data_IF_410043584971
#
_entry.id   IF_410043584971
#
_cell.length_a   1.000
_cell.length_b   1.000
_cell.length_c   1.000
_cell.angle_alpha   90.00
_cell.angle_beta   90.00
_cell.angle_gamma   90.00
#
_symmetry.space_group_name_H-M   'P 1'
#
loop_
_entity.id
_entity.type
_entity.pdbx_description
1 polymer ?
#
# COMPACT_ATOMS: atom_id res chain seq x y z
N UNK A 1 50.94 103.78 -71.28
CA UNK A 1 50.26 102.67 -70.74
C UNK A 1 51.12 102.06 -69.47
N UNK A 2 51.03 102.54 -68.77
CA UNK A 2 51.63 102.40 -67.23
C UNK A 2 50.85 102.45 -66.09
N UNK A 3 51.45 101.38 -65.23
CA UNK A 3 51.06 101.23 -63.53
C UNK A 3 49.60 100.72 -63.54
N UNK A 4 48.48 101.43 -63.89
CA UNK A 4 47.10 101.57 -63.40
C UNK A 4 46.81 100.48 -64.51
N UNK A 5 46.85 99.86 -65.36
CA UNK A 5 46.67 98.66 -66.39
C UNK A 5 46.51 97.68 -65.39
N UNK A 6 47.99 97.46 -64.93
CA UNK A 6 48.98 96.33 -64.59
C UNK A 6 48.18 96.37 -63.11
N UNK A 7 48.00 97.10 -62.37
CA UNK A 7 46.66 97.38 -61.00
C UNK A 7 45.52 97.01 -61.15
N UNK A 8 44.77 97.31 -62.24
CA UNK A 8 43.35 96.86 -62.84
C UNK A 8 43.54 95.41 -63.32
N UNK A 9 44.37 95.16 -63.75
CA UNK A 9 44.37 93.17 -63.94
C UNK A 9 44.41 92.64 -62.87
N UNK A 10 45.71 92.95 -61.92
CA UNK A 10 45.71 92.32 -60.89
C UNK A 10 45.04 92.27 -59.93
N UNK A 11 44.24 93.40 -59.31
CA UNK A 11 42.51 92.90 -58.73
C UNK A 11 41.45 92.61 -59.68
N UNK A 12 41.83 92.74 -60.94
CA UNK A 12 40.77 91.56 -61.45
C UNK A 12 41.17 89.86 -61.23
N UNK A 13 42.36 89.70 -61.33
CA UNK A 13 43.13 88.09 -61.35
C UNK A 13 42.65 87.87 -59.10
N UNK A 14 42.93 88.43 -58.60
CA UNK A 14 43.04 88.52 -57.20
C UNK A 14 41.22 88.25 -56.74
N UNK A 15 40.39 89.32 -57.85
CA UNK A 15 39.18 88.65 -57.53
C UNK A 15 38.06 87.51 -58.38
N UNK A 16 38.91 87.23 -59.46
CA UNK A 16 38.64 85.66 -60.06
C UNK A 16 39.35 84.99 -59.07
N UNK A 17 40.31 84.58 -58.41
CA UNK A 17 41.05 83.79 -57.95
C UNK A 17 40.33 83.65 -56.60
N UNK A 18 39.88 84.67 -55.94
CA UNK A 18 39.39 84.68 -54.61
C UNK A 18 38.22 83.93 -54.65
N UNK A 19 37.24 84.79 -56.03
CA UNK A 19 35.38 83.73 -56.25
C UNK A 19 35.49 82.35 -56.56
N UNK A 20 37.10 81.81 -57.43
CA UNK A 20 37.06 80.58 -57.26
C UNK A 20 37.42 80.29 -55.69
N UNK A 21 37.90 80.62 -55.39
CA UNK A 21 38.21 79.86 -53.74
C UNK A 21 37.14 79.63 -52.99
N UNK A 22 35.81 81.03 -53.02
CA UNK A 22 34.75 80.86 -52.66
C UNK A 22 33.85 79.82 -52.77
N UNK A 23 33.67 79.84 -54.45
CA UNK A 23 32.84 78.24 -55.32
C UNK A 23 33.57 76.85 -54.64
N UNK A 24 34.36 76.84 -54.82
CA UNK A 24 35.42 75.55 -54.48
C UNK A 24 35.38 75.52 -52.98
N UNK A 25 35.43 76.42 -52.02
CA UNK A 25 34.86 75.50 -50.81
C UNK A 25 33.58 75.46 -50.71
N UNK A 26 32.49 76.01 -50.97
CA UNK A 26 31.34 75.66 -51.20
C UNK A 26 31.05 74.51 -51.79
N UNK A 27 31.98 74.03 -53.14
CA UNK A 27 31.28 72.94 -53.51
C UNK A 27 31.79 71.46 -52.57
N UNK A 28 32.69 71.88 -51.67
CA UNK A 28 33.26 71.13 -50.66
C UNK A 28 32.74 70.68 -49.69
N UNK A 29 31.90 72.27 -49.11
CA UNK A 29 30.95 71.92 -48.01
C UNK A 29 29.60 71.46 -48.19
N UNK A 30 29.19 71.33 -49.73
CA UNK A 30 28.11 70.78 -49.93
C UNK A 30 28.13 69.53 -50.12
N UNK A 31 29.50 68.94 -50.80
CA UNK A 31 30.10 67.41 -50.85
C UNK A 31 29.85 67.12 -49.24
N UNK A 32 30.41 67.57 -48.52
CA UNK A 32 30.61 67.05 -47.06
C UNK A 32 29.15 66.99 -46.56
N UNK A 33 28.42 67.56 -46.83
CA UNK A 33 27.19 67.87 -46.34
C UNK A 33 26.04 66.96 -46.71
N UNK A 34 26.41 66.34 -48.21
CA UNK A 34 25.71 65.09 -48.70
C UNK A 34 25.86 63.88 -48.23
N UNK A 35 27.34 63.64 -48.33
CA UNK A 35 27.80 62.74 -47.07
C UNK A 35 27.77 61.86 -45.68
N UNK A 36 27.82 63.23 -45.17
CA UNK A 36 27.14 63.48 -43.53
C UNK A 36 25.60 63.19 -43.46
N UNK A 37 25.08 63.69 -44.53
CA UNK A 37 23.67 63.78 -44.06
C UNK A 37 23.27 61.73 -44.79
N UNK A 38 24.02 61.31 -45.65
CA UNK A 38 24.26 59.69 -46.36
C UNK A 38 24.45 58.76 -45.09
N UNK A 39 25.22 59.31 -44.32
CA UNK A 39 25.70 58.63 -43.60
C UNK A 39 24.64 58.15 -41.84
N UNK A 40 24.22 59.89 -42.02
CA UNK A 40 23.59 59.96 -40.99
C UNK A 40 21.94 59.14 -41.32
N UNK A 41 21.58 58.97 -42.45
CA UNK A 41 20.38 58.65 -43.24
C UNK A 41 20.74 56.66 -42.90
N UNK A 42 21.71 56.08 -43.35
CA UNK A 42 22.21 55.12 -42.79
C UNK A 42 22.10 54.51 -41.32
N UNK A 43 22.37 55.66 -40.39
CA UNK A 43 22.82 55.43 -39.24
C UNK A 43 21.23 55.33 -38.53
N UNK A 44 20.73 55.96 -39.08
CA UNK A 44 18.67 56.24 -38.78
C UNK A 44 18.41 55.10 -39.28
N UNK A 45 18.54 54.35 -40.18
CA UNK A 45 18.19 52.82 -40.70
C UNK A 45 18.90 51.90 -39.98
N UNK A 46 19.80 51.88 -39.40
CA UNK A 46 20.26 50.78 -38.57
C UNK A 46 19.43 50.80 -37.07
N UNK A 47 19.40 51.78 -36.45
CA UNK A 47 18.51 52.07 -35.04
C UNK A 47 17.59 51.82 -35.23
N UNK A 48 16.92 52.17 -36.08
CA UNK A 48 15.13 51.73 -36.26
C UNK A 48 15.41 49.86 -36.58
N UNK A 49 16.41 49.13 -37.27
CA UNK A 49 16.25 48.29 -37.35
C UNK A 49 16.58 47.45 -36.03
N UNK A 50 17.36 47.70 -35.34
CA UNK A 50 18.04 47.46 -34.00
C UNK A 50 16.46 47.31 -33.10
N UNK A 51 16.34 48.35 -33.14
CA UNK A 51 14.69 48.51 -32.36
C UNK A 51 13.56 47.70 -32.51
N UNK A 52 13.74 46.82 -33.70
CA UNK A 52 12.39 46.12 -34.41
C UNK A 52 13.26 44.57 -33.68
N UNK A 53 14.32 44.38 -34.10
CA UNK A 53 15.07 42.96 -33.33
C UNK A 53 15.21 43.39 -32.11
N UNK A 54 15.50 44.04 -31.47
CA UNK A 54 15.18 44.24 -29.56
C UNK A 54 13.87 43.81 -29.28
N UNK A 55 12.77 44.25 -29.86
CA UNK A 55 11.22 43.69 -29.65
C UNK A 55 10.89 42.52 -30.23
N UNK A 56 11.41 42.32 -31.22
CA UNK A 56 11.02 40.65 -31.58
C UNK A 56 12.16 39.73 -30.74
N UNK A 57 13.26 40.05 -30.89
CA UNK A 57 14.06 39.38 -29.06
C UNK A 57 13.04 39.06 -28.12
N UNK A 58 12.82 40.43 -27.53
CA UNK A 58 11.56 40.20 -25.98
C UNK A 58 10.70 39.41 -26.16
N UNK A 59 10.36 39.79 -27.62
CA UNK A 59 8.41 38.74 -27.69
C UNK A 59 8.75 37.45 -27.52
N UNK A 60 10.23 36.71 -28.48
CA UNK A 60 10.65 35.44 -28.44
C UNK A 60 10.89 34.96 -27.19
N UNK A 61 11.82 36.07 -26.27
CA UNK A 61 12.41 35.30 -25.04
C UNK A 61 11.29 35.26 -24.06
N UNK A 62 10.31 36.04 -24.20
CA UNK A 62 9.11 36.14 -23.44
C UNK A 62 7.82 34.77 -23.87
N UNK A 63 7.95 34.45 -24.71
CA UNK A 63 7.28 33.27 -25.34
C UNK A 63 8.04 32.11 -25.04
N UNK A 64 9.75 32.32 -24.96
CA UNK A 64 9.93 30.59 -24.17
C UNK A 64 10.48 30.83 -22.47
N UNK A 65 9.96 31.72 -22.52
CA UNK A 65 9.75 31.73 -20.72
C UNK A 65 8.76 31.38 -20.00
N UNK A 66 7.35 31.29 -21.10
CA UNK A 66 6.48 31.41 -20.62
C UNK A 66 5.88 29.77 -21.04
N UNK A 67 6.55 29.25 -21.98
CA UNK A 67 6.75 27.93 -22.01
C UNK A 67 7.37 26.91 -21.89
N UNK A 68 8.21 27.37 -20.81
CA UNK A 68 9.00 26.80 -19.90
C UNK A 68 8.32 26.41 -18.48
N UNK A 69 7.67 27.86 -18.03
CA UNK A 69 6.81 27.80 -17.07
C UNK A 69 5.72 26.94 -16.98
N UNK A 70 5.37 27.08 -18.01
CA UNK A 70 3.69 26.08 -18.24
C UNK A 70 4.77 24.69 -18.25
N UNK A 71 5.81 24.13 -19.23
CA UNK A 71 6.15 22.97 -19.18
C UNK A 71 6.29 22.36 -17.09
N UNK A 72 7.37 23.38 -17.19
CA UNK A 72 7.69 23.12 -15.30
C UNK A 72 6.42 22.89 -14.57
N UNK A 73 5.05 24.06 -14.90
CA UNK A 73 4.16 23.60 -14.36
C UNK A 73 3.26 22.20 -14.15
N UNK A 74 3.37 21.98 -15.60
CA UNK A 74 3.11 20.37 -15.92
C UNK A 74 3.87 19.27 -14.91
N UNK A 75 5.22 19.40 -15.68
CA UNK A 75 6.13 18.35 -14.49
C UNK A 75 6.01 18.10 -13.38
N UNK A 76 5.36 19.71 -12.14
CA UNK A 76 5.15 19.42 -10.86
C UNK A 76 3.84 18.91 -10.51
N UNK A 77 2.81 19.32 -11.99
CA UNK A 77 1.68 18.64 -11.27
C UNK A 77 1.61 16.81 -11.45
N UNK A 78 2.03 16.39 -12.42
CA UNK A 78 2.26 15.06 -12.70
C UNK A 78 3.13 14.68 -11.54
N UNK A 79 4.08 15.24 -10.73
CA UNK A 79 5.19 14.80 -10.00
C UNK A 79 4.15 14.61 -8.63
N UNK A 80 3.55 15.64 -8.16
CA UNK A 80 2.66 15.22 -7.39
C UNK A 80 1.70 14.50 -7.84
N UNK A 81 0.83 14.67 -8.29
CA UNK A 81 0.05 13.32 -8.61
C UNK A 81 0.29 11.91 -8.50
N UNK A 82 2.05 12.03 -9.08
CA UNK A 82 2.63 10.25 -9.11
C UNK A 82 2.98 9.99 -7.76
N UNK A 83 3.02 10.95 -7.33
CA UNK A 83 3.23 10.83 -5.48
C UNK A 83 2.78 10.14 -4.83
N UNK A 84 1.54 11.22 -4.97
CA UNK A 84 0.04 11.08 -4.47
C UNK A 84 -0.55 9.29 -4.79
N UNK A 85 -0.39 8.86 -5.95
CA UNK A 85 -0.94 7.34 -6.61
C UNK A 85 -0.11 6.79 -5.84
N UNK A 86 1.47 6.53 -6.03
CA UNK A 86 2.17 5.44 -5.39
C UNK A 86 2.10 5.39 -3.66
N UNK A 87 2.00 6.51 -2.98
CA UNK A 87 1.62 6.31 -1.56
C UNK A 87 0.46 5.86 -1.31
N UNK A 88 -0.85 6.17 -1.77
CA UNK A 88 -2.20 5.90 -2.03
C UNK A 88 -2.00 4.24 -2.59
N UNK A 89 -1.40 3.44 -3.35
CA UNK A 89 -1.07 2.48 -3.81
C UNK A 89 -0.35 1.44 -3.30
N UNK A 90 0.67 1.93 -2.05
CA UNK A 90 1.38 1.51 -1.42
C UNK A 90 0.32 1.60 0.00
N UNK A 91 -0.01 2.37 0.17
CA UNK A 91 -1.45 2.06 1.51
C UNK A 91 -2.56 1.06 1.33
N UNK A 92 -3.03 0.52 -0.09
CA UNK A 92 -3.81 -0.27 -0.38
C UNK A 92 -3.07 -1.66 -0.64
N UNK A 93 -1.62 -1.50 -0.37
CA UNK A 93 -0.97 -2.57 -0.66
C UNK A 93 -0.61 -3.08 0.50
N UNK A 94 0.01 -2.42 1.84
CA UNK A 94 -0.03 -2.93 2.89
C UNK A 94 -1.97 -3.43 3.81
N UNK A 95 -2.19 -3.16 3.52
CA UNK A 95 -3.83 -3.25 3.74
C UNK A 95 -4.12 -4.42 3.89
N UNK A 96 -4.37 -4.55 2.02
CA UNK A 96 -4.32 -6.08 1.51
C UNK A 96 -3.60 -7.31 2.08
N UNK A 97 -2.31 -6.83 2.06
CA UNK A 97 -1.27 -7.72 2.95
C UNK A 97 -1.53 -8.28 4.27
N UNK A 98 -1.95 -7.14 5.04
CA UNK A 98 -2.68 -7.33 6.65
C UNK A 98 -3.51 -7.95 6.76
N UNK A 99 -5.06 -7.93 5.70
CA UNK A 99 -5.94 -8.95 5.32
C UNK A 99 -5.75 -10.17 4.94
N UNK A 100 -4.81 -10.67 4.19
CA UNK A 100 -4.16 -11.89 3.58
C UNK A 100 -3.42 -12.86 4.84
N UNK A 101 -2.88 -11.94 5.68
CA UNK A 101 -2.05 -12.51 6.89
C UNK A 101 -3.14 -12.97 7.80
N UNK A 102 -3.92 -12.23 8.06
CA UNK A 102 -4.99 -12.62 9.23
C UNK A 102 -6.29 -13.41 8.64
N UNK A 103 -6.35 -13.60 7.29
CA UNK A 103 -7.05 -14.23 6.83
C UNK A 103 -6.22 -15.62 6.49
N UNK A 104 -5.24 -16.07 6.65
CA UNK A 104 -4.51 -16.90 6.71
C UNK A 104 -4.12 -17.20 7.89
N UNK A 105 -4.00 -16.64 8.75
CA UNK A 105 -4.08 -17.05 10.20
C UNK A 105 -5.38 -17.50 10.59
N UNK A 106 -6.42 -17.01 10.62
CA UNK A 106 -7.82 -17.83 10.94
C UNK A 106 -7.85 -19.15 9.92
N UNK A 107 -7.23 -19.28 8.88
CA UNK A 107 -7.95 -20.78 8.36
C UNK A 107 -6.77 -21.68 9.06
N UNK A 108 -5.34 -21.16 9.55
CA UNK A 108 -4.51 -21.86 10.45
C UNK A 108 -5.37 -22.62 11.67
N UNK A 109 -6.15 -21.61 12.31
CA UNK A 109 -6.54 -21.55 13.81
C UNK A 109 -7.93 -23.08 13.22
N UNK A 110 -8.52 -22.37 12.28
CA UNK A 110 -9.73 -23.05 11.76
C UNK A 110 -9.18 -24.81 11.21
N UNK A 111 -8.25 -24.91 11.02
CA UNK A 111 -7.56 -26.28 10.28
C UNK A 111 -7.22 -27.06 11.84
N UNK A 112 -6.82 -26.05 12.96
CA UNK A 112 -6.07 -26.85 13.93
C UNK A 112 -7.23 -27.57 14.75
N UNK A 113 -8.10 -26.55 14.95
CA UNK A 113 -9.42 -26.56 16.04
C UNK A 113 -10.64 -28.05 15.17
N UNK A 114 -10.23 -28.01 13.73
CA UNK A 114 -11.13 -29.15 13.08
C UNK A 114 -10.65 -30.29 13.14
N UNK A 115 -9.05 -30.17 13.24
CA UNK A 115 -8.56 -31.51 13.25
C UNK A 115 -8.00 -32.28 14.59
N UNK A 116 -8.32 -31.48 15.76
CA UNK A 116 -8.62 -31.78 17.14
C UNK A 116 -10.30 -32.19 17.47
N UNK A 117 -11.25 -31.80 16.85
CA UNK A 117 -12.60 -31.93 17.18
C UNK A 117 -12.70 -33.29 16.37
N UNK A 118 -11.92 -33.14 15.01
CA UNK A 118 -12.43 -35.21 14.50
C UNK A 118 -11.70 -35.72 15.54
N UNK A 119 -9.98 -35.59 15.49
CA UNK A 119 -9.79 -36.85 16.73
C UNK A 119 -10.59 -37.26 17.52
N UNK A 120 -10.81 -35.94 18.78
CA UNK A 120 -12.11 -36.32 19.76
C UNK A 120 -13.15 -36.66 19.41
N UNK A 121 -13.97 -36.45 18.53
CA UNK A 121 -15.09 -37.74 17.64
C UNK A 121 -14.51 -39.28 17.33
N UNK A 122 -13.62 -39.24 16.92
CA UNK A 122 -13.01 -40.76 16.55
C UNK A 122 -12.90 -41.36 17.90
N UNK A 123 -11.98 -40.57 18.64
CA UNK A 123 -11.92 -41.31 20.24
C UNK A 123 -13.09 -41.45 20.98
N UNK A 124 -13.49 -40.26 21.10
CA UNK A 124 -15.27 -40.89 21.96
C UNK A 124 -16.25 -41.61 21.08
N UNK A 125 -15.90 -41.98 19.50
CA UNK A 125 -16.78 -43.27 18.90
C UNK A 125 -16.18 -44.00 19.54
N UNK A 126 -14.51 -44.68 19.24
CA UNK A 126 -14.10 -45.61 19.96
C UNK A 126 -14.22 -46.06 21.44
N UNK A 127 -14.55 -45.04 22.65
CA UNK A 127 -14.58 -45.20 23.89
C UNK A 127 -15.89 -45.65 24.36
N UNK A 128 -16.78 -45.09 23.29
CA UNK A 128 -18.39 -45.45 23.57
C UNK A 128 -18.71 -46.99 22.99
N UNK A 129 -17.90 -47.26 21.84
CA UNK A 129 -18.39 -48.82 21.34
C UNK A 129 -17.60 -49.60 22.45
N UNK A 130 -16.66 -49.37 23.16
CA UNK A 130 -16.37 -50.20 23.69
C UNK A 130 -16.57 -50.52 25.19
N UNK A 131 -17.01 -49.62 25.38
CA UNK A 131 -18.19 -49.14 26.92
C UNK A 131 -19.68 -50.35 26.47
N UNK A 132 -19.72 -50.09 25.22
CA UNK A 132 -21.11 -51.34 24.70
C UNK A 132 -20.67 -52.13 24.83
N UNK A 133 -19.53 -52.63 24.52
CA UNK A 133 -19.21 -54.07 24.14
C UNK A 133 -19.39 -54.70 26.10
N UNK A 134 -18.25 -54.13 26.83
CA UNK A 134 -18.56 -54.25 28.18
C UNK A 134 -19.55 -54.68 28.91
N UNK A 135 -20.23 -53.81 28.53
CA UNK A 135 -21.59 -53.39 29.17
C UNK A 135 -22.41 -55.13 28.39
N UNK A 136 -22.88 -55.13 27.45
CA UNK A 136 -22.93 -56.38 26.82
C UNK A 136 -22.76 -57.92 27.19
N UNK A 137 -21.27 -58.16 27.51
CA UNK A 137 -20.09 -58.96 28.04
C UNK A 137 -21.12 -58.62 29.68
N UNK A 138 -20.88 -57.89 30.66
CA UNK A 138 -21.33 -57.85 31.78
C UNK A 138 -23.10 -58.63 31.81
N UNK A 139 -23.61 -57.77 31.28
CA UNK A 139 -24.79 -58.45 30.80
C UNK A 139 -25.50 -59.96 30.37
N UNK A 140 -24.43 -60.14 29.82
CA UNK A 140 -24.30 -61.69 30.06
C UNK A 140 -23.90 -62.50 30.73
N UNK A 141 -22.72 -62.15 31.15
CA UNK A 141 -22.55 -62.78 32.68
C UNK A 141 -23.21 -62.74 33.93
N UNK A 142 -23.96 -62.04 33.97
CA UNK A 142 -24.96 -61.55 34.74
C UNK A 142 -26.34 -62.45 34.47
N UNK A 143 -26.61 -62.48 33.47
CA UNK A 143 -27.98 -63.87 33.11
C UNK A 143 -27.28 -65.07 33.30
N UNK A 144 -26.08 -65.51 33.12
CA UNK A 144 -25.31 -66.56 33.24
C UNK A 144 -25.21 -66.59 34.96
N UNK A 145 -25.09 -65.86 35.53
CA UNK A 145 -24.73 -66.25 37.04
C UNK A 145 -25.95 -66.09 37.48
N UNK A 146 -27.17 -65.70 37.26
CA UNK A 146 -28.65 -65.83 37.48
C UNK A 146 -28.91 -66.84 37.13
N UNK A 147 -28.89 -67.57 36.14
CA UNK A 147 -28.84 -68.99 35.78
C UNK A 147 -28.65 -70.10 36.77
N UNK A 148 -27.02 -69.93 36.86
CA UNK A 148 -26.18 -70.84 37.89
C UNK A 148 -27.30 -70.60 39.16
N UNK A 149 -27.18 -69.52 40.18
CA UNK A 149 -27.28 -69.25 41.19
C UNK A 149 -28.84 -69.77 41.45
N UNK A 150 -30.00 -69.80 40.33
CA UNK A 150 -31.24 -69.84 40.52
C UNK A 150 -31.12 -71.77 40.65
N UNK A 151 -30.54 -71.90 39.43
CA UNK A 151 -29.91 -73.63 39.42
C UNK A 151 -29.94 -74.57 40.38
N UNK A 152 -28.71 -73.60 41.51
CA UNK A 152 -28.03 -74.21 42.60
C UNK A 152 -29.12 -73.84 43.66
N UNK A 153 -29.65 -72.99 43.98
CA UNK A 153 -31.11 -72.53 45.03
C UNK A 153 -31.78 -73.58 45.04
N UNK A 154 -32.71 -74.08 43.44
CA UNK A 154 -33.36 -74.96 43.20
C UNK A 154 -32.77 -76.35 43.61
N UNK A 155 -31.76 -76.68 43.13
CA UNK A 155 -31.20 -77.72 44.00
C UNK A 155 -30.76 -78.20 45.44
N UNK A 156 -30.53 -77.23 45.85
CA UNK A 156 -30.55 -76.62 47.61
C UNK A 156 -31.78 -77.55 48.10
N UNK A 157 -32.90 -76.85 47.51
CA UNK A 157 -34.15 -77.07 47.70
C UNK A 157 -34.70 -78.39 47.62
N UNK A 158 -34.63 -79.17 46.76
CA UNK A 158 -35.20 -80.53 45.82
C UNK A 158 -33.92 -81.54 46.78
N UNK A 159 -32.99 -81.45 47.37
CA UNK A 159 -32.13 -81.89 47.98
C UNK A 159 -31.68 -81.94 49.11
N UNK A 160 -32.82 -80.84 50.04
CA UNK A 160 -32.84 -80.58 50.95
C UNK A 160 -31.78 -80.62 51.96
N UNK A 161 -30.47 -79.60 51.20
CA UNK A 161 -29.58 -79.04 51.51
C UNK A 161 -29.37 -77.89 52.22
N UNK A 162 -28.40 -77.80 53.63
CA UNK A 162 -28.27 -76.60 53.89
C UNK A 162 -29.77 -76.04 54.86
N UNK A 163 -29.93 -75.62 54.96
CA UNK A 163 -30.79 -74.52 55.88
C UNK A 163 -32.63 -75.31 54.97
N UNK A 164 -32.79 -75.91 54.66
CA UNK A 164 -34.11 -76.78 53.89
C UNK A 164 -33.97 -77.89 54.29
N UNK A 165 -32.48 -78.71 55.08
CA UNK A 165 -33.03 -80.08 55.48
C UNK A 165 -33.57 -80.12 56.73
N UNK A 166 -34.01 -80.98 56.41
CA UNK A 166 -35.46 -82.00 57.44
C UNK A 166 -34.53 -81.96 58.68
N UNK A 167 -34.91 -81.05 59.79
CA UNK A 167 -34.82 -81.02 61.32
C UNK A 167 -35.30 -82.39 61.75
N UNK A 168 -34.29 -83.08 62.22
CA UNK A 168 -34.17 -84.44 62.83
C UNK A 168 -35.46 -84.12 63.72
N UNK A 169 -35.97 -85.06 64.11
CA UNK A 169 -37.32 -84.49 65.77
C UNK A 169 -36.20 -84.64 66.73
N UNK A 170 -36.23 -83.00 67.61
CA UNK A 170 -35.34 -83.15 68.90
C UNK A 170 -36.14 -84.33 69.64
N UNK A 171 -35.52 -85.11 70.26
CA UNK A 171 -35.93 -86.10 70.89
C UNK A 171 -35.92 -85.27 72.46
N UNK A 172 -37.27 -85.36 73.45
CA UNK A 172 -37.39 -84.29 74.62
C UNK A 172 -35.92 -84.46 75.41
N UNK A 173 -35.66 -83.52 76.18
CA UNK A 173 -34.91 -83.28 77.34
C UNK A 173 -35.07 -82.15 78.17
N UNK A 174 -35.28 -82.24 79.12
CA UNK A 174 -36.65 -81.15 80.22
C UNK A 174 -35.07 -80.87 80.94
N UNK A 175 -35.10 -79.47 81.62
CA UNK A 175 -34.50 -78.58 82.51
C UNK A 175 -32.92 -78.78 82.30
N UNK A 176 -32.49 -77.11 82.59
CA UNK A 176 -33.46 -76.68 83.59
C UNK A 176 -32.35 -74.82 83.99
N UNK A 177 -33.22 -74.17 84.16
CA UNK A 177 -32.20 -73.06 85.19
C UNK A 177 -31.62 -71.63 84.50
N UNK A 178 -31.74 -70.31 84.32
CA UNK A 178 -31.71 -69.35 85.27
C UNK A 178 -30.72 -68.28 84.19
N UNK A 179 -31.17 -67.06 84.26
CA UNK A 179 -29.99 -66.11 84.27
C UNK A 179 -30.29 -64.84 83.10
N UNK A 180 -31.32 -63.89 84.14
CA UNK A 180 -31.36 -62.56 84.02
C UNK A 180 -30.19 -61.80 82.53
N UNK A 181 -30.98 -61.25 81.57
CA UNK A 181 -30.32 -59.93 80.56
C UNK A 181 -29.70 -58.91 81.69
N UNK A 182 -28.90 -58.42 80.51
CA UNK A 182 -28.84 -57.12 80.18
C UNK A 182 -27.63 -56.38 79.16
N UNK A 183 -28.35 -55.90 78.31
CA UNK A 183 -27.49 -54.62 77.50
C UNK A 183 -26.33 -53.97 77.89
N UNK A 184 -25.20 -53.84 77.78
CA UNK A 184 -24.50 -52.67 77.38
C UNK A 184 -24.11 -52.63 75.70
#
# INVERSE_FOLDING_TARGET
MEIEDVLAYGKHELSYTNAWEITRRSQHDLKLSQDENSYNDTISKHLTKIEYENRIHNEIQSFVDENIEDLQNAINFWMIHYDEEIERRDADIVKIKMTWETLTERRRNLVEVYEAHKKFVIERRAVNEERKRLAEILKMQTKAAIRIQAWWRGTMVRNKLGPYKEKKPKKGGKGGKGGKGKKK
#
